data_IF_101158639434
#
_entry.id   IF_101158639434
#
_cell.length_a   1.000
_cell.length_b   1.000
_cell.length_c   1.000
_cell.angle_alpha   90.00
_cell.angle_beta   90.00
_cell.angle_gamma   90.00
#
_symmetry.space_group_name_H-M   'P 1'
#
loop_
_entity.id
_entity.type
_entity.pdbx_description
1 polymer ?
#
# COMPACT_ATOMS: atom_id res chain seq x y z
N UNK A 1 -10.18 1.09 16.73
CA UNK A 1 -9.10 1.43 16.49
C UNK A 1 -8.16 0.28 15.72
N UNK A 2 -8.80 0.08 14.44
CA UNK A 2 -8.00 -1.06 13.53
C UNK A 2 -7.70 -1.21 11.62
N UNK A 3 -7.85 0.33 11.64
CA UNK A 3 -6.60 0.66 10.39
C UNK A 3 -5.14 0.85 10.49
N UNK A 4 -4.93 0.19 9.44
CA UNK A 4 -3.55 0.20 9.20
C UNK A 4 -2.58 1.48 8.65
N UNK A 5 -2.60 2.51 9.44
CA UNK A 5 -2.30 4.10 9.06
C UNK A 5 -0.81 4.70 9.73
N UNK A 6 0.46 4.64 8.70
CA UNK A 6 1.14 5.06 8.80
C UNK A 6 1.40 6.67 8.36
N UNK A 7 0.31 7.15 8.07
CA UNK A 7 0.15 8.46 8.26
C UNK A 7 0.38 9.34 9.65
N UNK A 8 1.03 10.47 9.62
CA UNK A 8 1.07 11.28 10.11
C UNK A 8 0.14 11.67 11.46
N UNK A 9 -0.61 11.41 12.32
CA UNK A 9 -1.54 12.75 12.82
C UNK A 9 -0.65 13.59 13.58
N UNK A 10 -0.91 14.67 13.62
CA UNK A 10 -0.38 16.19 14.44
C UNK A 10 -1.47 16.04 15.51
N UNK A 11 -1.74 15.21 15.75
CA UNK A 11 -2.12 16.01 17.14
C UNK A 11 -1.56 14.90 18.51
N UNK A 12 -0.28 14.99 18.74
CA UNK A 12 0.31 14.36 19.53
C UNK A 12 1.48 14.78 19.99
N UNK A 13 1.87 16.22 19.83
CA UNK A 13 2.75 16.74 20.49
C UNK A 13 2.48 17.86 21.34
N UNK A 14 1.04 17.95 22.50
CA UNK A 14 0.55 18.95 23.60
C UNK A 14 1.06 18.19 24.96
N UNK A 15 1.84 17.26 25.18
CA UNK A 15 2.29 16.62 26.46
C UNK A 15 3.55 16.18 26.97
N UNK A 16 4.68 17.43 26.96
CA UNK A 16 5.76 17.12 27.80
C UNK A 16 5.58 18.31 28.50
N UNK A 17 6.21 17.69 30.29
CA UNK A 17 5.95 19.12 30.75
C UNK A 17 6.86 19.93 30.93
N UNK A 18 6.58 21.20 31.06
CA UNK A 18 7.53 22.73 30.93
C UNK A 18 8.26 22.75 32.40
N UNK A 19 9.99 22.42 32.61
CA UNK A 19 10.24 22.64 33.68
C UNK A 19 11.35 23.70 33.11
N UNK A 20 11.23 25.19 33.92
CA UNK A 20 12.12 26.22 33.66
C UNK A 20 13.52 26.38 34.06
N UNK A 21 14.38 27.20 32.66
CA UNK A 21 14.48 28.24 33.86
C UNK A 21 16.18 29.15 32.52
N UNK A 22 15.37 30.48 32.89
CA UNK A 22 15.77 31.71 32.33
C UNK A 22 17.28 32.05 31.09
N UNK A 23 16.73 32.80 30.79
CA UNK A 23 17.14 34.33 30.17
C UNK A 23 18.66 33.98 29.14
N UNK A 24 18.27 34.83 28.06
CA UNK A 24 18.87 35.72 27.54
C UNK A 24 18.41 36.13 26.14
N UNK A 25 18.32 37.43 25.74
CA UNK A 25 18.25 37.49 24.43
C UNK A 25 19.12 37.33 23.53
N UNK A 26 18.83 36.40 22.15
CA UNK A 26 19.55 37.10 20.83
C UNK A 26 18.58 36.41 19.86
N UNK A 27 18.35 37.41 19.29
CA UNK A 27 17.23 36.96 17.68
C UNK A 27 17.45 35.62 16.61
N UNK A 28 16.77 34.72 16.81
CA UNK A 28 17.51 33.21 16.12
C UNK A 28 16.03 33.35 14.82
N UNK A 29 16.27 33.39 13.76
CA UNK A 29 15.62 32.55 12.33
C UNK A 29 14.94 31.01 13.08
N UNK A 30 13.79 30.72 13.09
CA UNK A 30 13.21 29.73 13.68
C UNK A 30 13.11 29.03 12.42
N UNK A 31 13.99 29.02 11.73
CA UNK A 31 14.35 27.55 11.12
C UNK A 31 13.75 26.20 11.37
N UNK A 32 12.53 26.02 11.32
CA UNK A 32 12.52 24.56 12.43
C UNK A 32 12.96 23.50 10.94
N UNK A 33 14.10 23.40 12.04
CA UNK A 33 14.73 22.05 11.70
C UNK A 33 13.66 20.57 11.44
N UNK A 34 13.61 19.89 10.24
CA UNK A 34 12.77 18.93 10.04
C UNK A 34 13.22 17.92 11.02
N UNK A 35 12.33 17.72 11.71
CA UNK A 35 12.73 16.36 12.51
C UNK A 35 12.92 15.33 12.02
N UNK A 36 14.11 14.78 12.19
CA UNK A 36 14.10 14.02 10.77
C UNK A 36 13.49 12.69 11.51
N UNK A 37 12.35 12.24 11.25
CA UNK A 37 11.73 11.05 11.41
C UNK A 37 12.53 9.54 11.52
N UNK A 38 12.78 8.85 12.17
CA UNK A 38 13.88 7.61 12.18
C UNK A 38 13.08 6.88 10.91
N UNK A 39 14.56 5.97 10.19
CA UNK A 39 13.53 4.84 9.39
C UNK A 39 12.85 3.96 9.89
N UNK A 40 12.23 3.37 9.17
CA UNK A 40 11.06 2.26 9.62
C UNK A 40 11.98 1.14 9.20
N UNK A 41 12.62 0.26 10.02
CA UNK A 41 13.25 -0.87 9.58
C UNK A 41 12.61 -2.22 9.40
N UNK A 42 11.37 -2.14 9.27
CA UNK A 42 10.37 -3.31 8.72
C UNK A 42 10.45 -3.98 7.63
N UNK A 43 10.61 -5.11 7.66
CA UNK A 43 11.00 -5.53 6.00
C UNK A 43 10.39 -6.18 5.38
N UNK A 44 9.22 -7.32 6.33
CA UNK A 44 8.49 -8.02 5.71
C UNK A 44 6.99 -7.46 6.72
N UNK A 45 6.08 -7.29 6.15
CA UNK A 45 4.93 -7.43 7.43
C UNK A 45 3.69 -8.56 6.94
N UNK A 46 3.07 -8.89 8.14
CA UNK A 46 1.85 -10.47 7.21
C UNK A 46 1.29 -10.05 8.74
N UNK A 47 -0.19 -9.36 8.08
CA UNK A 47 -1.62 -9.71 8.67
C UNK A 47 -2.74 -9.90 7.87
N UNK A 48 -2.55 -11.32 8.11
CA UNK A 48 -3.52 -12.44 7.62
C UNK A 48 -4.65 -12.60 8.11
N UNK A 49 -5.85 -12.59 7.22
CA UNK A 49 -6.72 -12.91 8.33
C UNK A 49 -7.78 -11.99 9.47
N UNK A 50 -6.86 -10.45 9.18
CA UNK A 50 -7.58 -9.62 10.10
C UNK A 50 -8.70 -9.00 10.08
N UNK A 51 -9.58 -9.37 11.01
CA UNK A 51 -11.12 -9.08 10.34
C UNK A 51 -11.81 -7.66 10.41
N UNK A 52 -10.77 -7.26 11.71
CA UNK A 52 -10.88 -5.76 11.88
C UNK A 52 -10.17 -4.59 10.94
N UNK A 53 -9.09 -4.98 9.93
CA UNK A 53 -8.72 -4.12 9.16
C UNK A 53 -9.66 -3.55 7.59
N UNK A 54 -9.69 -2.38 8.08
CA UNK A 54 -10.71 -1.97 6.96
C UNK A 54 -9.81 -0.81 5.51
N UNK A 55 -9.09 -0.28 6.53
CA UNK A 55 -8.38 -0.01 5.40
C UNK A 55 -6.92 0.40 6.03
N UNK A 56 -5.96 0.16 5.09
CA UNK A 56 -4.31 0.34 4.91
C UNK A 56 -3.86 1.67 4.51
N UNK A 57 -3.64 2.28 4.87
CA UNK A 57 -2.56 3.33 3.95
C UNK A 57 -0.83 3.67 4.18
N UNK A 58 -0.56 3.94 3.74
CA UNK A 58 1.41 3.99 3.64
C UNK A 58 1.40 5.34 2.34
N UNK A 59 1.16 6.29 3.25
CA UNK A 59 1.83 7.30 2.06
C UNK A 59 3.73 7.28 1.86
N UNK A 60 3.57 8.02 0.96
CA UNK A 60 5.58 8.42 0.53
C UNK A 60 6.13 8.90 2.04
N UNK A 61 5.48 9.92 2.80
CA UNK A 61 6.42 9.89 3.86
C UNK A 61 6.69 9.23 5.13
N UNK A 62 5.69 7.85 4.95
CA UNK A 62 5.63 7.08 6.31
C UNK A 62 7.40 6.75 6.57
N UNK A 63 8.36 6.75 5.25
CA UNK A 63 9.47 6.20 5.11
C UNK A 63 9.91 4.44 5.92
N UNK A 64 8.81 3.88 4.80
CA UNK A 64 9.37 2.49 4.94
C UNK A 64 9.98 2.13 4.04
N UNK A 65 11.62 2.72 4.02
CA UNK A 65 12.00 2.17 3.10
C UNK A 65 12.79 1.15 2.95
N UNK A 66 12.30 0.22 4.16
CA UNK A 66 13.01 -1.11 3.84
C UNK A 66 11.85 -2.47 3.78
N UNK A 67 10.88 -2.38 3.73
CA UNK A 67 9.04 -2.60 3.57
C UNK A 67 9.73 -3.21 2.22
N UNK A 68 9.32 -4.63 2.11
CA UNK A 68 9.52 -5.25 0.26
C UNK A 68 8.85 -6.26 0.36
N UNK A 69 7.41 -6.78 1.52
CA UNK A 69 6.62 -7.41 1.30
C UNK A 69 5.25 -7.16 2.33
N UNK A 70 4.59 -7.32 1.95
CA UNK A 70 3.35 -7.30 2.80
C UNK A 70 2.20 -7.82 2.34
N UNK A 71 1.76 -8.48 3.17
CA UNK A 71 0.65 -9.62 3.26
C UNK A 71 -0.32 -9.31 3.74
N UNK A 72 -1.81 -9.42 3.31
CA UNK A 72 -3.06 -9.30 3.78
C UNK A 72 -4.15 -9.54 3.62
N UNK A 73 -3.73 -10.70 3.16
CA UNK A 73 -4.59 -12.10 2.31
C UNK A 73 -5.44 -12.46 3.81
N UNK A 74 -7.29 -12.99 3.24
CA UNK A 74 -8.03 -13.05 3.88
C UNK A 74 -8.58 -12.25 4.79
N UNK A 75 -8.36 -11.13 4.51
CA UNK A 75 -8.78 -9.87 5.92
C UNK A 75 -9.87 -9.42 4.95
N UNK A 76 -10.88 -10.08 4.96
CA UNK A 76 -12.38 -10.22 4.42
C UNK A 76 -12.84 -9.32 4.54
N UNK A 77 -13.16 -7.94 5.20
CA UNK A 77 -13.44 -6.79 5.76
C UNK A 77 -12.22 -5.08 5.16
N UNK A 78 -11.61 -5.74 4.34
CA UNK A 78 -10.35 -4.60 3.48
C UNK A 78 -10.90 -3.99 2.48
N UNK A 79 -11.46 -3.00 2.67
CA UNK A 79 -12.34 -2.29 1.89
C UNK A 79 -11.28 -1.30 0.75
N UNK A 80 -10.08 -0.61 1.24
CA UNK A 80 -8.94 0.41 1.18
C UNK A 80 -7.82 -0.36 1.33
N UNK A 81 -7.15 0.07 0.54
CA UNK A 81 -5.29 -0.26 0.22
C UNK A 81 -4.51 0.63 -0.27
N UNK A 82 -4.06 1.76 0.33
CA UNK A 82 -3.51 2.51 -0.37
C UNK A 82 -1.94 3.14 0.23
N UNK A 83 -1.10 2.29 -0.94
CA UNK A 83 0.18 2.41 -0.63
C UNK A 83 1.24 3.02 -1.76
N UNK A 84 2.14 3.84 -1.23
CA UNK A 84 2.62 4.52 -1.75
C UNK A 84 4.53 4.34 -0.69
N UNK A 85 4.97 2.99 -1.47
CA UNK A 85 6.04 2.17 -1.09
C UNK A 85 7.05 2.06 -2.01
N UNK A 86 8.06 2.70 -2.28
CA UNK A 86 9.19 2.42 -3.07
C UNK A 86 10.06 1.33 -3.41
N UNK A 87 9.97 0.76 -2.55
CA UNK A 87 10.66 -0.70 -1.86
C UNK A 87 10.04 -1.85 -1.76
N UNK A 88 8.57 -2.08 -1.86
CA UNK A 88 7.62 -3.00 -1.84
C UNK A 88 8.01 -3.91 -3.34
N UNK A 89 8.36 -4.75 -3.11
CA UNK A 89 8.51 -6.21 -3.86
C UNK A 89 7.45 -7.24 -4.21
N UNK A 90 6.41 -6.95 -3.37
CA UNK A 90 5.40 -7.79 -3.07
C UNK A 90 4.49 -7.71 -2.22
N UNK A 91 3.13 -7.84 -2.89
CA UNK A 91 1.99 -7.26 -2.57
C UNK A 91 0.98 -8.15 -2.31
N UNK A 92 0.05 -9.04 -1.34
CA UNK A 92 -0.59 -9.89 -1.54
C UNK A 92 -1.82 -9.81 -0.91
N UNK A 93 -3.49 -9.41 -1.08
CA UNK A 93 -4.21 -9.14 -0.97
C UNK A 93 -5.55 -9.66 -1.07
N UNK A 94 -5.00 -11.57 -1.44
CA UNK A 94 -6.11 -12.59 -1.70
C UNK A 94 -6.91 -12.72 -0.61
N UNK A 95 -7.86 -12.61 -1.23
CA UNK A 95 -9.45 -13.41 -0.51
C UNK A 95 -9.90 -12.16 0.61
N UNK A 96 -9.34 -11.04 0.07
CA UNK A 96 -9.86 -9.33 0.64
C UNK A 96 -11.15 -9.35 -0.67
N UNK A 97 -11.86 -10.13 0.19
CA UNK A 97 -13.61 -9.64 -0.90
C UNK A 97 -14.43 -8.19 -1.01
N UNK A 98 -14.46 -7.58 0.50
CA UNK A 98 -15.16 -6.44 0.38
C UNK A 98 -13.51 -5.45 -0.32
N UNK A 99 -13.33 -5.51 -0.62
CA UNK A 99 -11.61 -4.58 -1.71
C UNK A 99 -11.94 -3.93 -2.51
N UNK A 100 -12.58 -2.77 -2.36
CA UNK A 100 -12.90 -1.54 -3.66
C UNK A 100 -11.90 -0.60 -4.33
N UNK A 101 -10.96 -0.12 -2.88
CA UNK A 101 -10.17 1.06 -3.68
C UNK A 101 -8.94 0.20 -3.29
N UNK A 102 -7.80 0.62 -4.60
CA UNK A 102 -6.67 -0.60 -4.48
C UNK A 102 -5.90 1.14 -4.88
N UNK A 103 -4.99 1.65 -4.45
CA UNK A 103 -4.04 3.10 -5.12
C UNK A 103 -2.62 2.37 -4.82
N UNK A 104 -1.50 2.45 -5.88
CA UNK A 104 -0.69 2.14 -5.56
C UNK A 104 0.74 2.92 -6.12
N UNK A 105 1.62 3.48 -5.70
CA UNK A 105 2.42 3.62 -6.11
C UNK A 105 4.25 2.83 -5.64
N UNK A 106 3.92 2.24 -6.21
CA UNK A 106 5.06 1.11 -5.66
C UNK A 106 6.19 0.91 -7.14
N UNK A 107 6.60 1.28 -7.39
CA UNK A 107 7.78 1.71 -8.74
C UNK A 107 8.51 0.17 -8.46
N UNK A 108 8.80 -0.55 -7.46
CA UNK A 108 9.32 -1.80 -7.70
C UNK A 108 8.64 -2.98 -7.30
N UNK A 109 7.39 -2.74 -7.50
CA UNK A 109 6.63 -4.10 -6.69
C UNK A 109 6.78 -4.86 -8.43
N UNK A 110 6.32 -6.21 -7.88
CA UNK A 110 6.66 -7.42 -9.12
C UNK A 110 6.05 -8.06 -9.06
N UNK A 111 5.29 -8.55 -7.67
CA UNK A 111 4.25 -9.71 -7.85
C UNK A 111 3.05 -8.68 -7.12
N UNK A 112 1.99 -9.05 -7.50
CA UNK A 112 0.13 -8.06 -6.71
C UNK A 112 -0.47 -9.75 -7.02
N UNK A 113 -0.92 -10.32 -5.62
CA UNK A 113 -1.63 -11.17 -5.95
C UNK A 113 -3.14 -10.57 -5.48
N UNK A 114 -4.28 -10.94 -6.52
CA UNK A 114 -5.62 -10.27 -6.03
C UNK A 114 -6.76 -11.71 -5.95
N UNK A 115 -6.44 -12.91 -6.03
CA UNK A 115 -6.77 -13.83 -6.02
C UNK A 115 -8.40 -14.25 -4.86
N UNK A 116 -9.26 -14.46 -5.71
CA UNK A 116 -10.41 -14.04 -4.81
C UNK A 116 -11.09 -12.86 -4.49
N UNK A 117 -10.55 -11.50 -5.21
CA UNK A 117 -11.13 -10.48 -4.48
C UNK A 117 -12.46 -10.08 -5.30
N UNK A 118 -13.28 -9.07 -4.99
CA UNK A 118 -14.40 -8.71 -5.83
C UNK A 118 -14.13 -7.15 -6.07
N UNK A 119 -13.08 -6.96 -6.54
CA UNK A 119 -12.16 -5.63 -7.46
C UNK A 119 -12.84 -5.81 -8.66
N UNK A 120 -12.91 -4.16 -8.81
CA UNK A 120 -12.99 -4.00 -10.30
C UNK A 120 -11.96 -4.20 -11.18
N UNK A 121 -12.06 -4.04 -13.08
CA UNK A 121 -11.09 -4.06 -13.90
C UNK A 121 -10.35 -2.83 -14.03
N UNK A 122 -11.28 -1.75 -14.13
CA UNK A 122 -10.78 -0.24 -14.05
C UNK A 122 -9.54 -0.37 -12.95
N UNK A 123 -10.18 -0.39 -11.60
CA UNK A 123 -9.40 -0.37 -10.61
C UNK A 123 -8.26 -0.85 -10.51
N UNK A 124 -7.86 -1.84 -10.84
CA UNK A 124 -6.71 -3.13 -11.19
C UNK A 124 -5.80 -2.36 -12.39
N UNK A 125 -6.25 -2.12 -13.39
CA UNK A 125 -5.81 -0.98 -14.76
C UNK A 125 -4.79 -0.31 -14.02
N UNK A 126 -6.09 0.80 -13.52
CA UNK A 126 -5.23 2.21 -12.59
C UNK A 126 -4.85 1.90 -11.82
N UNK A 127 -4.27 0.42 -10.85
CA UNK A 127 -3.53 0.66 -9.79
C UNK A 127 -1.94 -0.73 -10.35
N UNK A 128 -1.78 -0.96 -11.33
CA UNK A 128 -0.94 -1.91 -12.13
C UNK A 128 -0.25 -0.49 -13.07
N UNK A 129 -0.93 0.61 -13.27
CA UNK A 129 -0.23 1.67 -14.23
C UNK A 129 0.71 2.29 -13.63
N UNK A 130 0.61 2.63 -12.15
CA UNK A 130 2.12 2.90 -11.25
C UNK A 130 2.97 1.45 -11.24
N UNK A 131 3.19 0.54 -11.34
CA UNK A 131 4.05 -0.58 -10.95
C UNK A 131 5.13 -0.93 -12.54
N UNK A 132 5.37 -0.16 -12.38
CA UNK A 132 6.30 0.09 -13.81
C UNK A 132 6.95 -1.14 -14.18
N UNK A 133 7.41 -1.94 -12.86
CA UNK A 133 8.54 -3.28 -13.05
C UNK A 133 7.45 -4.83 -12.59
N UNK A 134 6.52 -4.82 -12.83
CA UNK A 134 5.79 -5.72 -12.31
C UNK A 134 4.82 -6.67 -13.40
N UNK A 135 5.90 -7.86 -12.62
CA UNK A 135 5.84 -9.35 -13.43
C UNK A 135 4.84 -9.98 -13.33
N UNK A 136 4.37 -10.11 -12.47
CA UNK A 136 3.27 -11.21 -12.08
C UNK A 136 2.27 -11.12 -11.58
N UNK A 137 1.01 -10.75 -11.81
CA UNK A 137 -0.09 -10.31 -11.41
C UNK A 137 -1.62 -11.73 -11.32
N UNK A 138 -2.08 -12.44 -10.59
CA UNK A 138 -2.96 -13.10 -9.79
C UNK A 138 -4.26 -12.65 -9.89
N UNK A 139 -5.11 -12.48 -10.22
CA UNK A 139 -6.60 -11.97 -10.40
C UNK A 139 -7.55 -13.39 -10.85
N UNK A 140 -7.14 -14.55 -10.49
CA UNK A 140 -7.88 -16.23 -10.49
C UNK A 140 -8.87 -15.96 -9.29
N UNK A 141 -10.06 -16.41 -9.90
CA UNK A 141 -11.50 -16.52 -9.43
C UNK A 141 -11.79 -15.13 -8.93
N UNK A 142 -11.74 -13.83 -9.80
CA UNK A 142 -11.78 -12.43 -9.09
C UNK A 142 -13.55 -12.04 -10.46
N UNK A 143 -14.63 -12.49 -9.84
CA UNK A 143 -15.86 -12.35 -10.63
C UNK A 143 -15.78 -10.97 -11.39
N UNK A 144 -15.22 -9.66 -11.02
CA UNK A 144 -15.39 -8.28 -11.45
C UNK A 144 -14.77 -8.56 -12.49
N UNK A 145 -13.73 -9.42 -13.08
CA UNK A 145 -12.73 -8.92 -13.91
C UNK A 145 -12.90 -10.31 -15.29
N UNK A 146 -13.06 -9.39 -16.50
CA UNK A 146 -13.65 -10.44 -17.50
C UNK A 146 -12.09 -10.62 -18.62
N UNK A 147 -12.43 -12.04 -19.26
CA UNK A 147 -11.44 -12.27 -20.31
C UNK A 147 -11.35 -10.82 -21.21
N UNK A 148 -11.67 -10.28 -21.60
CA UNK A 148 -11.51 -9.02 -22.20
C UNK A 148 -10.66 -7.74 -21.52
N UNK A 149 -10.55 -7.90 -20.43
CA UNK A 149 -9.54 -7.03 -19.19
C UNK A 149 -8.18 -7.00 -19.79
N UNK A 150 -7.78 -8.23 -20.05
CA UNK A 150 -6.40 -9.12 -20.01
C UNK A 150 -5.63 -8.39 -21.09
N UNK A 151 -6.07 -7.62 -21.88
CA UNK A 151 -5.10 -6.72 -22.98
C UNK A 151 -4.81 -5.51 -22.46
N UNK A 152 -6.28 -4.99 -21.41
CA UNK A 152 -5.85 -3.59 -21.12
C UNK A 152 -5.18 -3.68 -19.70
N UNK A 153 -5.26 -4.85 -19.18
CA UNK A 153 -3.64 -5.13 -18.09
C UNK A 153 -2.58 -5.16 -18.73
N UNK A 154 -2.43 -5.83 -19.76
CA UNK A 154 -1.32 -5.53 -20.52
C UNK A 154 -0.64 -4.52 -21.01
N UNK A 155 -1.40 -3.62 -21.23
CA UNK A 155 -1.17 -2.29 -22.25
C UNK A 155 -0.99 -1.28 -21.45
N UNK A 156 -2.08 -1.36 -19.73
CA UNK A 156 -1.37 -0.42 -19.07
C UNK A 156 0.00 -0.66 -18.00
N UNK A 157 0.20 -1.79 -18.22
CA UNK A 157 1.19 -2.63 -17.36
C UNK A 157 2.29 -3.09 -18.20
N UNK A 158 3.13 -2.75 -19.32
CA UNK A 158 3.67 -3.83 -20.17
C UNK A 158 4.63 -4.64 -19.75
N UNK A 159 5.42 -4.56 -18.27
CA UNK A 159 6.73 -5.52 -17.87
C UNK A 159 5.78 -6.26 -17.41
N UNK A 160 4.19 -7.18 -17.45
CA UNK A 160 3.94 -8.23 -17.09
C UNK A 160 3.94 -9.31 -18.08
N UNK A 161 4.71 -10.20 -17.50
CA UNK A 161 5.42 -11.55 -17.70
C UNK A 161 4.12 -12.28 -17.55
N UNK A 162 3.65 -12.53 -16.34
CA UNK A 162 2.64 -13.77 -15.83
C UNK A 162 1.47 -13.06 -15.79
N UNK A 163 0.33 -13.37 -16.20
CA UNK A 163 -1.14 -12.72 -15.31
C UNK A 163 -1.86 -14.28 -15.11
N UNK A 164 -2.21 -14.36 -13.96
CA UNK A 164 -2.87 -15.80 -13.44
C UNK A 164 -4.66 -14.85 -13.63
N UNK A 165 -5.16 -16.15 -14.59
CA UNK A 165 -6.66 -15.73 -14.20
C UNK A 165 -7.23 -17.23 -14.42
N UNK A 166 -8.84 -17.43 -14.12
CA UNK A 166 -9.33 -18.25 -13.76
C UNK A 166 -9.94 -18.69 -15.39
N UNK A 167 -9.49 -18.47 -16.22
CA UNK A 167 -10.01 -18.43 -17.40
C UNK A 167 -9.05 -19.07 -18.32
N UNK A 168 -10.05 -19.94 -18.96
CA UNK A 168 -8.95 -21.38 -19.78
C UNK A 168 -8.64 -20.77 -20.78
N UNK A 169 -7.59 -20.48 -21.86
CA UNK A 169 -7.07 -20.13 -23.34
C UNK A 169 -8.07 -20.15 -24.09
N UNK A 170 -9.10 -19.58 -24.85
CA UNK A 170 -9.23 -20.59 -26.35
C UNK A 170 -9.28 -21.68 -26.90
#
# INVERSE_FOLDING_TARGET
>A
MHDLNWGFSSDQLSELPTVCRSSDFLSQDKVSLPIEKPNRLLQILNCVGCPNVKKVLIPSAARCFHLSSLNLSLSANLGEVDIACYNLCFLNLSNCCSLEILKLECPRLTSLFLQSCNIGEETVEVAVSHCNVLETLDVRFCPKICPVSMSRLRAACPSLKRIFSSLSPP
#
